data_IF_288954287764
#
_entry.id   IF_288954287764
#
_cell.length_a   1.000
_cell.length_b   1.000
_cell.length_c   1.000
_cell.angle_alpha   90.00
_cell.angle_beta   90.00
_cell.angle_gamma   90.00
#
_symmetry.space_group_name_H-M   'P 1'
#
loop_
_entity.id
_entity.type
_entity.pdbx_description
1 polymer ?
#
# COMPACT_ATOMS: atom_id res chain seq x y z
N UNK A 1 -9.52 6.75 10.54
CA UNK A 1 -8.03 7.40 10.79
C UNK A 1 -8.02 8.69 10.01
N UNK A 2 -7.96 8.60 8.25
CA UNK A 2 -8.27 9.67 7.49
C UNK A 2 -9.22 10.77 7.55
N UNK A 3 -10.21 10.89 8.53
CA UNK A 3 -10.94 11.92 8.67
C UNK A 3 -12.65 11.96 7.61
N UNK A 4 -12.36 10.38 6.65
CA UNK A 4 -13.61 10.79 5.65
C UNK A 4 -14.59 10.49 6.62
N UNK A 5 -15.05 10.11 7.35
CA UNK A 5 -15.71 9.85 8.23
C UNK A 5 -15.58 9.92 9.44
N UNK A 6 -16.77 10.46 10.08
CA UNK A 6 -17.06 10.78 11.47
C UNK A 6 -17.29 9.04 12.05
N UNK A 7 -17.09 8.89 13.23
CA UNK A 7 -17.17 7.67 14.16
C UNK A 7 -18.72 7.64 14.52
N UNK A 8 -19.41 6.98 14.47
CA UNK A 8 -20.96 7.07 15.10
C UNK A 8 -20.57 6.80 16.75
N UNK A 9 -19.79 5.69 17.63
CA UNK A 9 -19.47 5.90 18.70
C UNK A 9 -17.50 5.87 19.02
N UNK A 10 -17.56 6.34 20.19
CA UNK A 10 -16.05 6.59 20.23
C UNK A 10 -15.30 7.43 19.75
N UNK A 11 -14.06 7.37 19.60
CA UNK A 11 -13.19 8.07 19.21
C UNK A 11 -12.24 7.56 18.62
N UNK A 12 -11.10 8.59 18.09
CA UNK A 12 -9.94 8.31 17.08
C UNK A 12 -9.06 9.11 17.46
N UNK A 13 -7.71 8.77 18.07
CA UNK A 13 -6.68 9.44 18.43
C UNK A 13 -5.16 9.41 17.88
N UNK A 14 -5.14 9.90 17.48
CA UNK A 14 -3.74 9.68 16.27
C UNK A 14 -2.33 10.98 17.00
N UNK A 15 -1.18 10.50 17.37
CA UNK A 15 -0.04 10.67 17.75
C UNK A 15 0.85 11.59 16.72
N UNK A 16 -0.03 11.46 15.24
CA UNK A 16 0.92 12.62 14.37
C UNK A 16 -0.22 13.39 13.25
N UNK A 17 0.09 14.38 13.01
CA UNK A 17 -0.75 14.39 11.95
C UNK A 17 -0.20 14.66 10.74
N UNK A 18 1.10 13.98 10.60
CA UNK A 18 1.89 13.58 9.29
C UNK A 18 2.03 12.48 8.32
N UNK A 19 0.34 12.12 8.11
CA UNK A 19 0.21 10.80 7.46
C UNK A 19 -0.38 11.01 6.11
N UNK A 20 -0.11 10.10 5.52
CA UNK A 20 -0.14 9.81 3.89
C UNK A 20 -0.33 8.60 3.94
N UNK A 21 -1.79 8.83 2.22
CA UNK A 21 -2.15 8.12 1.76
C UNK A 21 -1.98 7.33 0.39
N UNK A 22 -1.86 6.20 0.33
CA UNK A 22 -1.85 5.72 -0.85
C UNK A 22 -3.59 4.61 -1.81
N UNK A 23 -3.56 5.23 -2.38
CA UNK A 23 -5.33 4.11 -2.87
C UNK A 23 -4.49 3.30 -3.92
N UNK A 24 -5.42 2.40 -3.95
CA UNK A 24 -5.55 1.26 -4.16
C UNK A 24 -5.68 1.76 -6.09
N UNK A 25 -6.17 2.48 -6.57
CA UNK A 25 -6.30 2.50 -7.78
C UNK A 25 -5.01 3.93 -8.54
N UNK A 26 -4.02 3.41 -8.98
CA UNK A 26 -3.30 4.35 -8.97
C UNK A 26 -4.12 5.37 -9.92
N UNK A 27 -3.69 6.42 -9.40
CA UNK A 27 -4.07 8.00 -9.76
C UNK A 27 -3.73 8.03 -11.41
N UNK A 28 -2.59 7.60 -11.58
CA UNK A 28 -1.64 7.99 -12.60
C UNK A 28 -2.43 7.08 -14.11
N UNK A 29 -3.04 6.17 -14.20
CA UNK A 29 -3.80 5.97 -14.98
C UNK A 29 -4.66 6.22 -15.96
N UNK A 30 -5.16 7.59 -15.50
CA UNK A 30 -5.75 8.70 -16.58
C UNK A 30 -5.16 9.71 -16.83
N UNK A 31 -3.78 10.03 -16.70
CA UNK A 31 -2.89 10.99 -17.05
C UNK A 31 -2.54 10.96 -18.41
N UNK A 32 -3.76 11.58 -19.29
CA UNK A 32 -3.38 11.53 -20.86
C UNK A 32 -1.99 12.75 -21.11
N UNK A 33 -1.87 13.29 -19.46
CA UNK A 33 -0.90 14.33 -20.13
C UNK A 33 0.49 14.26 -20.09
N UNK A 34 1.64 13.93 -20.91
CA UNK A 34 3.10 13.78 -20.53
C UNK A 34 3.92 14.19 -19.40
N UNK A 35 3.48 13.45 -18.30
CA UNK A 35 4.36 14.25 -17.04
C UNK A 35 5.54 12.82 -16.86
N UNK A 36 6.63 13.33 -16.41
CA UNK A 36 7.68 12.13 -16.33
C UNK A 36 7.35 12.12 -14.55
N UNK A 37 8.18 11.17 -13.87
CA UNK A 37 7.98 10.54 -12.44
C UNK A 37 8.80 11.79 -11.88
N UNK A 38 9.90 12.46 -12.23
CA UNK A 38 10.63 13.55 -11.47
C UNK A 38 9.49 14.46 -11.13
N UNK A 39 8.50 14.99 -12.32
CA UNK A 39 8.20 16.34 -12.53
C UNK A 39 6.67 15.88 -11.81
N UNK A 40 6.48 14.93 -11.34
CA UNK A 40 4.73 14.45 -10.68
C UNK A 40 5.38 14.79 -9.32
N UNK A 41 6.88 13.89 -8.60
CA UNK A 41 7.35 14.19 -7.21
C UNK A 41 7.61 15.28 -7.23
N UNK A 42 7.70 16.13 -8.31
CA UNK A 42 8.49 17.33 -7.64
C UNK A 42 7.31 18.67 -7.94
N UNK A 43 6.10 18.27 -8.47
CA UNK A 43 5.07 19.06 -8.58
C UNK A 43 4.34 18.33 -6.36
N UNK A 44 4.41 17.36 -6.23
CA UNK A 44 3.65 17.15 -4.70
C UNK A 44 4.43 17.54 -3.88
N UNK A 45 6.12 18.05 -3.78
CA UNK A 45 7.04 18.14 -2.81
C UNK A 45 6.37 20.25 -2.86
N UNK A 46 6.05 21.01 -4.49
CA UNK A 46 5.99 22.35 -3.97
C UNK A 46 4.65 22.58 -3.06
N UNK A 47 3.56 21.60 -3.86
CA UNK A 47 2.51 21.60 -3.17
C UNK A 47 2.44 21.60 -1.17
N UNK A 48 3.20 19.98 -1.14
CA UNK A 48 3.59 20.60 0.27
C UNK A 48 5.06 21.77 0.98
N UNK A 49 4.95 22.77 0.21
CA UNK A 49 5.55 23.85 0.37
C UNK A 49 7.31 23.41 0.83
N UNK A 50 7.58 22.41 0.44
CA UNK A 50 8.98 21.63 0.56
C UNK A 50 9.88 22.81 -0.17
N UNK A 51 11.04 23.54 0.52
CA UNK A 51 11.49 24.08 0.22
C UNK A 51 12.54 23.22 -0.64
N UNK A 52 13.62 22.12 0.09
CA UNK A 52 14.36 20.98 -0.46
C UNK A 52 14.28 20.12 -1.46
N UNK A 53 15.30 21.16 -2.70
CA UNK A 53 14.91 20.02 -4.43
C UNK A 53 15.38 19.07 -3.85
N UNK A 54 15.97 18.25 -2.78
CA UNK A 54 16.50 16.96 -2.81
C UNK A 54 15.95 15.71 -2.43
N UNK A 55 14.29 16.52 -1.66
CA UNK A 55 13.73 15.62 -0.97
C UNK A 55 13.28 14.76 -2.85
N UNK A 56 12.55 15.00 -3.88
CA UNK A 56 12.75 14.07 -4.87
C UNK A 56 13.57 12.96 -4.91
N UNK A 57 14.90 13.16 -4.75
CA UNK A 57 15.65 12.90 -4.91
C UNK A 57 16.01 11.51 -4.00
N UNK A 58 15.58 11.68 -2.93
CA UNK A 58 15.67 10.94 -1.60
C UNK A 58 14.64 9.81 -2.17
N UNK A 59 13.51 10.56 -2.22
CA UNK A 59 12.13 9.26 -2.46
C UNK A 59 12.58 8.64 -3.34
N UNK A 60 12.85 9.20 -4.87
CA UNK A 60 13.36 7.81 -5.79
C UNK A 60 13.87 6.72 -5.33
N UNK A 61 15.61 7.44 -4.85
CA UNK A 61 16.56 6.39 -4.08
C UNK A 61 15.94 5.62 -3.51
N UNK A 62 15.28 5.74 -2.04
CA UNK A 62 14.48 4.82 -1.25
C UNK A 62 13.44 3.74 -2.16
N UNK A 63 12.81 4.75 -3.27
CA UNK A 63 11.87 3.43 -3.73
C UNK A 63 12.53 2.85 -4.98
N UNK A 64 13.79 2.36 -5.08
CA UNK A 64 14.46 2.01 -6.37
C UNK A 64 13.86 2.90 -8.15
N UNK A 65 13.24 3.82 -7.97
CA UNK A 65 13.23 4.88 -9.06
C UNK A 65 13.69 5.45 -9.51
N UNK A 66 14.90 6.17 -9.22
CA UNK A 66 15.89 6.65 -9.22
C UNK A 66 16.37 6.93 -11.02
N UNK A 67 16.32 5.69 -11.76
CA UNK A 67 16.59 5.49 -13.19
C UNK A 67 15.33 5.56 -14.14
N UNK A 68 14.18 5.76 -13.57
CA UNK A 68 13.14 5.77 -14.21
C UNK A 68 12.49 7.40 -14.16
N UNK A 69 13.59 8.71 -13.20
CA UNK A 69 13.09 9.82 -12.74
C UNK A 69 12.64 10.95 -13.95
N UNK A 70 13.01 10.74 -15.60
CA UNK A 70 12.74 10.96 -16.57
C UNK A 70 12.24 9.85 -17.33
N UNK A 71 11.21 9.22 -17.33
CA UNK A 71 10.44 8.28 -17.91
C UNK A 71 8.89 8.97 -17.79
N UNK A 72 8.13 9.04 -18.54
CA UNK A 72 6.65 9.23 -18.86
C UNK A 72 6.03 8.25 -17.74
N UNK A 73 4.86 8.60 -16.75
CA UNK A 73 4.09 8.01 -16.11
C UNK A 73 2.99 6.61 -16.79
N UNK A 74 2.98 7.43 -17.82
CA UNK A 74 1.89 6.26 -18.86
C UNK A 74 3.26 4.91 -19.46
N UNK A 75 4.26 4.75 -18.98
CA UNK A 75 5.16 4.07 -19.90
C UNK A 75 5.60 2.92 -18.65
N UNK A 76 5.34 3.28 -17.15
CA UNK A 76 5.55 2.64 -16.26
C UNK A 76 5.10 1.28 -15.99
N UNK A 77 5.68 -0.31 -15.74
CA UNK A 77 4.55 -1.03 -15.07
C UNK A 77 3.18 -0.85 -14.41
N UNK A 78 2.96 -1.50 -13.70
CA UNK A 78 2.08 -1.52 -12.48
C UNK A 78 2.41 -1.62 -11.50
N UNK A 79 3.70 -2.35 -11.12
CA UNK A 79 4.27 -2.56 -9.86
C UNK A 79 5.87 -0.96 -10.00
N UNK A 80 6.15 -0.15 -11.15
CA UNK A 80 7.23 0.64 -11.21
C UNK A 80 6.07 1.60 -10.53
N UNK A 81 4.77 2.43 -11.15
CA UNK A 81 3.83 3.27 -11.15
C UNK A 81 3.11 3.02 -8.96
N UNK A 82 3.08 1.78 -8.85
CA UNK A 82 3.25 1.54 -7.53
C UNK A 82 3.83 2.22 -6.49
N UNK A 83 5.43 1.99 -6.82
CA UNK A 83 6.45 3.03 -6.51
C UNK A 83 6.36 4.26 -6.53
N UNK A 84 6.25 4.62 -7.21
CA UNK A 84 6.19 6.41 -7.84
C UNK A 84 4.82 6.58 -6.85
N UNK A 85 3.91 5.88 -6.66
CA UNK A 85 2.86 6.02 -5.14
C UNK A 85 3.51 6.22 -4.41
N UNK A 86 3.92 5.37 -3.96
CA UNK A 86 4.79 5.57 -2.39
C UNK A 86 5.93 6.51 -2.30
N UNK A 87 6.76 6.53 -3.63
CA UNK A 87 7.60 7.82 -3.25
C UNK A 87 7.29 8.75 -3.21
N UNK A 88 5.86 9.38 -4.02
CA UNK A 88 4.79 10.47 -3.79
C UNK A 88 4.49 10.52 -2.36
N UNK A 89 4.15 9.22 -1.40
CA UNK A 89 3.68 9.49 0.40
C UNK A 89 4.67 9.77 1.46
N UNK A 90 6.51 9.12 0.42
CA UNK A 90 7.26 9.18 1.41
C UNK A 90 8.39 11.36 1.54
N UNK A 91 6.98 12.18 0.28
CA UNK A 91 7.34 13.43 0.56
C UNK A 91 7.26 13.97 1.96
N UNK A 92 8.28 15.01 2.54
CA UNK A 92 7.91 14.99 4.19
C UNK A 92 7.82 14.40 4.99
N UNK A 93 8.61 13.45 4.85
CA UNK A 93 8.65 12.51 5.84
C UNK A 93 7.60 12.14 7.07
N UNK A 94 6.76 11.18 6.52
CA UNK A 94 5.37 10.72 6.65
C UNK A 94 5.73 10.10 8.14
N UNK A 95 5.08 9.98 9.14
CA UNK A 95 4.97 9.19 10.37
C UNK A 95 4.31 7.60 10.13
N UNK A 96 2.89 8.15 9.50
CA UNK A 96 2.41 6.61 9.26
C UNK A 96 1.87 7.02 7.84
N UNK A 97 1.77 6.19 6.87
CA UNK A 97 1.53 5.96 5.71
C UNK A 97 0.44 4.71 5.94
N UNK A 98 -0.58 5.05 5.43
CA UNK A 98 -1.98 4.22 4.71
C UNK A 98 -1.93 3.23 3.49
N UNK A 99 -2.14 2.31 3.18
CA UNK A 99 -2.27 1.69 1.68
C UNK A 99 -3.33 1.05 1.61
N UNK A 100 -3.90 1.34 1.09
CA UNK A 100 -5.26 0.30 0.48
C UNK A 100 -4.59 -0.70 -0.52
N UNK A 101 -4.81 -1.82 -0.37
CA UNK A 101 -4.07 -2.94 -1.48
C UNK A 101 -3.20 -2.64 -2.04
N UNK A 102 -1.99 -2.14 -1.91
CA UNK A 102 -0.48 -1.68 -2.52
C UNK A 102 -0.40 -2.66 -3.74
N UNK A 103 -0.32 -3.88 -3.66
CA UNK A 103 -0.26 -4.85 -4.71
C UNK A 103 -1.21 -5.43 -5.33
N UNK A 104 -2.29 -4.97 -5.45
CA UNK A 104 -3.77 -5.61 -6.46
C UNK A 104 -3.22 -5.47 -7.66
N UNK A 105 -3.48 -6.00 -8.62
CA UNK A 105 -3.23 -5.75 -10.07
C UNK A 105 -1.76 -6.22 -10.37
N UNK A 106 -1.11 -6.25 -9.53
CA UNK A 106 1.22 -6.14 -9.89
C UNK A 106 1.06 -8.01 -9.89
N UNK A 107 2.12 -7.81 -10.59
CA UNK A 107 2.75 -9.44 -10.98
C UNK A 107 3.67 -9.73 -9.67
N UNK A 108 3.86 -11.33 -9.39
CA UNK A 108 3.91 -11.74 -8.09
C UNK A 108 5.68 -10.83 -7.61
N UNK A 109 6.69 -10.97 -8.45
CA UNK A 109 7.93 -10.59 -8.12
C UNK A 109 8.11 -9.25 -8.04
N UNK A 110 7.04 -8.40 -8.87
CA UNK A 110 6.85 -6.66 -8.01
C UNK A 110 5.69 -6.65 -6.99
N UNK A 111 5.35 -7.68 -6.22
CA UNK A 111 4.87 -7.29 -5.19
C UNK A 111 5.49 -7.77 -4.15
N UNK A 112 6.64 -8.93 -4.35
CA UNK A 112 7.43 -8.93 -3.22
C UNK A 112 8.63 -7.88 -3.04
N UNK A 113 8.84 -7.28 -3.66
CA UNK A 113 9.62 -6.00 -4.22
C UNK A 113 8.75 -4.92 -3.87
N UNK A 114 7.69 -4.86 -3.67
CA UNK A 114 6.73 -3.38 -2.81
C UNK A 114 6.89 -4.31 -1.40
N UNK A 115 6.62 -5.61 -0.72
CA UNK A 115 6.73 -5.57 0.42
C UNK A 115 8.16 -5.10 1.30
N UNK A 116 9.04 -5.47 0.93
CA UNK A 116 10.45 -5.62 0.61
C UNK A 116 10.74 -3.80 1.28
N UNK A 117 9.78 -3.42 0.17
CA UNK A 117 9.93 -1.89 0.51
C UNK A 117 9.78 -1.51 1.39
N UNK A 118 8.51 -1.68 1.63
CA UNK A 118 7.60 -1.43 2.78
C UNK A 118 8.23 -1.82 4.37
N UNK A 119 8.14 -3.04 4.48
CA UNK A 119 9.31 -3.30 5.34
C UNK A 119 10.69 -2.50 5.65
N UNK A 120 11.15 -2.27 4.80
CA UNK A 120 12.51 -1.24 4.79
C UNK A 120 12.04 -0.16 5.44
N UNK A 121 11.29 0.73 4.55
CA UNK A 121 10.57 1.98 4.98
C UNK A 121 10.44 1.75 6.99
N UNK A 122 9.81 0.92 7.18
CA UNK A 122 9.44 0.46 8.60
C UNK A 122 10.61 0.22 9.67
N UNK A 123 11.41 -0.30 9.24
CA UNK A 123 12.50 -1.20 9.79
C UNK A 123 13.24 -0.12 10.19
N UNK A 124 14.09 0.85 8.87
CA UNK A 124 15.14 1.30 8.73
C UNK A 124 15.03 2.87 9.04
N UNK A 125 13.76 3.44 8.41
CA UNK A 125 13.08 5.12 8.35
C UNK A 125 12.08 5.56 9.37
N UNK A 126 11.80 3.80 10.20
CA UNK A 126 10.48 4.18 11.25
C UNK A 126 9.10 4.68 10.44
N UNK A 127 9.11 4.67 9.56
CA UNK A 127 7.47 5.04 9.49
C UNK A 127 6.41 3.85 9.43
N UNK A 128 5.53 3.97 10.19
CA UNK A 128 4.31 3.33 10.58
C UNK A 128 3.35 2.97 9.36
N UNK A 129 3.51 2.10 9.33
CA UNK A 129 2.59 1.07 7.86
C UNK A 129 1.00 0.81 8.33
N UNK A 130 0.44 1.28 7.95
CA UNK A 130 -1.18 0.58 8.10
C UNK A 130 -1.37 0.22 6.70
N UNK A 131 -1.89 -1.28 6.16
CA UNK A 131 -1.95 -1.53 4.93
C UNK A 131 -3.72 -2.36 4.97
N UNK A 132 -4.16 -2.29 3.81
CA UNK A 132 -4.91 -2.86 3.94
C UNK A 132 -5.05 -3.96 2.69
N UNK A 133 -5.64 -5.33 3.37
CA UNK A 133 -4.77 -6.50 2.29
C UNK A 133 -6.69 -7.38 2.25
N UNK A 134 -6.47 -8.00 0.86
CA UNK A 134 -7.23 -8.95 0.76
C UNK A 134 -6.46 -10.45 0.90
N UNK A 135 -5.11 -10.05 0.66
CA UNK A 135 -4.54 -11.44 0.13
C UNK A 135 -3.42 -11.74 1.80
N UNK A 136 -4.50 -13.10 2.27
CA UNK A 136 -3.82 -13.55 3.62
C UNK A 136 -2.56 -13.90 3.77
N UNK A 137 -2.11 -14.53 2.88
CA UNK A 137 -0.41 -15.05 2.36
C UNK A 137 0.73 -14.00 2.42
N UNK A 138 0.40 -12.64 2.07
CA UNK A 138 0.64 -11.26 1.86
C UNK A 138 1.12 -10.77 3.49
N UNK A 139 -0.46 -10.96 3.87
CA UNK A 139 -0.59 -9.98 5.63
C UNK A 139 0.36 -10.87 6.48
N UNK A 140 -0.41 -12.27 6.44
CA UNK A 140 1.00 -13.03 7.30
C UNK A 140 2.18 -12.75 7.39
N UNK A 141 2.77 -12.88 5.94
CA UNK A 141 4.12 -12.67 5.83
C UNK A 141 4.97 -11.44 6.01
N UNK A 142 3.79 -10.82 5.77
CA UNK A 142 4.41 -9.19 5.93
C UNK A 142 3.61 -7.64 6.79
N UNK A 143 3.27 -7.98 8.04
CA UNK A 143 2.97 -7.82 9.07
C UNK A 143 3.63 -8.32 10.43
N UNK A 144 3.57 -7.01 11.05
CA UNK A 144 3.98 -7.48 12.98
C UNK A 144 2.61 -7.51 13.16
N UNK A 145 1.19 -6.98 12.92
CA UNK A 145 0.59 -7.20 13.71
C UNK A 145 -0.79 -7.23 12.64
N UNK A 146 -1.68 -8.13 12.85
CA UNK A 146 -3.02 -8.19 11.75
C UNK A 146 -4.22 -7.36 12.53
N UNK A 147 -5.44 -6.63 12.75
CA UNK A 147 -6.23 -6.64 12.81
C UNK A 147 -7.33 -6.79 12.13
N UNK A 148 -7.65 -7.97 12.52
CA UNK A 148 -9.08 -8.70 11.70
C UNK A 148 -10.32 -8.03 11.70
N UNK A 149 -10.99 -8.12 10.98
CA UNK A 149 -12.24 -7.58 10.46
C UNK A 149 -13.14 -8.67 10.19
N UNK A 150 -14.07 -9.16 10.75
CA UNK A 150 -15.03 -9.73 10.57
C UNK A 150 -16.41 -9.71 10.93
N UNK A 151 -17.50 -10.14 10.14
CA UNK A 151 -18.67 -9.63 10.69
C UNK A 151 -19.02 -8.89 11.65
N UNK A 152 -18.51 -7.51 11.23
CA UNK A 152 -18.67 -6.36 12.36
C UNK A 152 -17.85 -6.47 13.45
N UNK A 153 -16.86 -7.50 14.19
CA UNK A 153 -15.96 -7.51 14.98
C UNK A 153 -15.12 -7.45 14.50
N UNK A 154 -13.88 -7.11 15.13
CA UNK A 154 -12.58 -7.13 15.00
C UNK A 154 -11.48 -6.97 16.30
N UNK A 155 -10.57 -7.71 16.06
CA UNK A 155 -9.29 -8.38 17.25
C UNK A 155 -8.29 -7.86 16.20
N UNK A 156 -7.20 -7.85 17.58
CA UNK A 156 -5.97 -7.38 16.67
C UNK A 156 -5.01 -8.51 17.42
N UNK A 157 -4.51 -9.50 16.45
CA UNK A 157 -3.77 -10.67 16.59
C UNK A 157 -2.01 -10.85 16.35
N UNK A 158 -1.30 -11.59 16.55
CA UNK A 158 -0.24 -11.90 15.49
C UNK A 158 -0.61 -12.70 14.45
N UNK A 159 0.50 -12.26 13.35
CA UNK A 159 0.35 -12.95 12.25
C UNK A 159 0.25 -14.80 12.22
N UNK A 160 1.10 -15.38 13.37
CA UNK A 160 0.10 -16.76 13.99
C UNK A 160 -0.46 -16.72 14.43
N UNK A 161 -0.86 -16.23 15.03
CA UNK A 161 -2.30 -16.21 15.57
C UNK A 161 -3.09 -16.30 14.71
N UNK A 162 -3.08 -15.31 13.78
CA UNK A 162 -4.27 -15.20 12.41
C UNK A 162 -4.13 -16.56 11.33
N UNK A 163 -2.82 -17.13 11.25
CA UNK A 163 -2.65 -17.99 10.48
C UNK A 163 -3.35 -19.72 10.65
N UNK A 164 -3.42 -19.60 12.71
CA UNK A 164 -4.11 -20.63 13.04
C UNK A 164 -5.51 -20.14 13.41
N UNK A 165 -5.80 -19.29 13.32
CA UNK A 165 -7.74 -18.87 12.91
C UNK A 165 -8.10 -19.29 12.17
N UNK A 166 -7.47 -19.15 11.06
CA UNK A 166 -7.98 -19.54 9.29
C UNK A 166 -7.74 -20.69 9.36
N UNK A 167 -6.80 -21.42 9.58
CA UNK A 167 -6.65 -23.07 9.60
C UNK A 167 -7.71 -23.99 10.21
N UNK A 168 -8.05 -23.33 11.64
CA UNK A 168 -9.02 -24.06 12.36
C UNK A 168 -10.76 -23.67 11.92
N UNK A 169 -11.05 -22.53 10.94
CA UNK A 169 -11.96 -21.88 10.98
C UNK A 169 -12.23 -22.76 9.35
N UNK A 170 -11.53 -22.91 8.83
CA UNK A 170 -11.43 -23.27 6.93
C UNK A 170 -11.30 -24.31 6.84
N UNK A 171 -10.73 -25.54 7.92
CA UNK A 171 -9.88 -26.61 8.12
C UNK A 171 -8.99 -26.73 6.87
N UNK A 172 -8.49 -25.85 5.82
CA UNK A 172 -7.38 -25.65 5.34
C UNK A 172 -6.16 -24.91 5.24
N UNK A 173 -5.37 -24.83 4.59
CA UNK A 173 -3.67 -23.74 4.99
C UNK A 173 -4.03 -22.59 4.05
N UNK A 174 -3.98 -21.21 4.64
CA UNK A 174 -4.40 -20.53 3.85
C UNK A 174 -3.85 -20.20 2.35
N UNK A 175 -2.97 -21.04 1.94
CA UNK A 175 -2.72 -20.65 1.11
C UNK A 175 -3.77 -21.26 -0.22
N UNK A 176 -4.27 -22.23 0.53
CA UNK A 176 -5.40 -22.86 -0.59
C UNK A 176 -6.43 -22.77 -0.15
N UNK A 177 -6.90 -21.71 0.63
CA UNK A 177 -8.16 -21.00 0.99
C UNK A 177 -7.98 -19.69 -0.09
N UNK A 178 -7.39 -19.22 -0.91
CA UNK A 178 -7.06 -18.22 -1.16
C UNK A 178 -7.49 -18.53 -3.05
N UNK A 179 -6.60 -19.70 -3.05
CA UNK A 179 -7.17 -20.31 -4.72
C UNK A 179 -8.37 -20.80 -4.80
N UNK A 180 -9.40 -20.71 -3.97
CA UNK A 180 -10.50 -20.92 -4.61
C UNK A 180 -11.77 -19.44 -4.63
N UNK A 181 -11.03 -18.59 -3.59
CA UNK A 181 -11.78 -17.18 -3.71
C UNK A 181 -11.22 -16.02 -4.70
N UNK A 182 -10.25 -16.27 -5.53
CA UNK A 182 -9.74 -16.15 -6.92
C UNK A 182 -10.75 -16.64 -8.25
N UNK A 183 -11.10 -17.93 -8.02
CA UNK A 183 -11.88 -19.06 -9.06
C UNK A 183 -13.21 -17.98 -9.05
N UNK A 184 -13.85 -18.29 -7.59
CA UNK A 184 -14.96 -17.61 -7.49
C UNK A 184 -15.16 -16.15 -8.45
N UNK A 185 -14.45 -15.33 -8.12
CA UNK A 185 -14.30 -14.14 -8.89
C UNK A 185 -14.60 -14.33 -10.26
N UNK A 186 -13.74 -15.04 -11.30
CA UNK A 186 -13.85 -15.20 -12.38
C UNK A 186 -14.81 -15.77 -12.95
N UNK A 187 -16.00 -16.46 -12.12
CA UNK A 187 -17.14 -16.69 -12.84
C UNK A 187 -18.44 -15.91 -12.59
N UNK A 188 -18.26 -15.27 -12.05
CA UNK A 188 -19.29 -14.13 -11.90
C UNK A 188 -19.20 -12.96 -12.84
N UNK A 189 -18.44 -12.58 -13.77
CA UNK A 189 -17.71 -12.10 -14.72
C UNK A 189 -18.06 -12.45 -16.14
N UNK A 190 -18.69 -13.26 -16.45
CA UNK A 190 -19.08 -14.55 -17.82
C UNK A 190 -20.48 -14.59 -17.61
N UNK A 191 -21.10 -13.72 -17.13
CA UNK A 191 -22.85 -14.30 -17.19
C UNK A 191 -23.15 -12.39 -16.84
N UNK A 192 -22.86 -11.29 -17.33
CA UNK A 192 -24.11 -9.88 -18.23
C UNK A 192 -23.08 -9.50 -18.85
#
# INVERSE_FOLDING_TARGET
>A
ILGFLTPVKGSIKLDSNNIRYVSQKNDFSHAGFPITVKEILDSYRKLLKIKDKSEVNRVLELTNMTEFKDRLISKLSGGQAQRVSIARALIGSPDLIILDEPSTGIDRKSQEGIYALLRDLNQKHHITILSVEHNLEMAIANSTNIYHISNGHGHLCSPEQYACEIMHNTGRNPVEAQAQADDTTTEEVRHV
#
